data_IF_354391660377
#
_entry.id   IF_354391660377
#
_cell.length_a   1.000
_cell.length_b   1.000
_cell.length_c   1.000
_cell.angle_alpha   90.00
_cell.angle_beta   90.00
_cell.angle_gamma   90.00
#
_symmetry.space_group_name_H-M   'P 1'
#
loop_
_entity.id
_entity.type
_entity.pdbx_description
1 polymer ?
#
# COMPACT_ATOMS: atom_id res chain seq x y z
N UNK A 1 -7.79 6.81 21.46
CA UNK A 1 -7.76 6.51 20.29
C UNK A 1 -6.58 5.65 20.30
N UNK A 2 -7.41 4.34 19.21
CA UNK A 2 -6.39 2.64 19.53
C UNK A 2 -5.44 2.72 18.03
N UNK A 3 -4.72 1.90 18.39
CA UNK A 3 -3.94 1.73 17.26
C UNK A 3 -3.36 0.22 17.13
N UNK A 4 -3.75 -0.67 16.39
CA UNK A 4 -3.48 -1.90 16.98
C UNK A 4 -3.39 -2.73 15.17
N UNK A 5 -2.13 -3.23 15.44
CA UNK A 5 -1.16 -4.21 14.33
C UNK A 5 -2.07 -5.76 14.36
N UNK A 6 -3.01 -6.42 13.33
CA UNK A 6 -2.78 -7.72 13.06
C UNK A 6 -1.66 -8.05 12.17
N UNK A 7 -0.86 -8.53 12.73
CA UNK A 7 0.49 -9.18 12.28
C UNK A 7 -0.45 -10.60 11.37
N UNK A 8 -1.56 -11.01 10.98
CA UNK A 8 -1.77 -11.88 10.32
C UNK A 8 -2.28 -11.34 9.07
N UNK A 9 -3.15 -10.70 9.22
CA UNK A 9 -2.95 -9.80 7.61
C UNK A 9 -2.69 -8.66 7.40
N UNK A 10 -1.29 -8.49 8.25
CA UNK A 10 -0.40 -7.57 7.85
C UNK A 10 -1.22 -6.16 8.10
N UNK A 11 -2.00 -6.21 8.57
CA UNK A 11 -3.13 -4.77 8.92
C UNK A 11 -2.78 -3.34 9.82
N UNK A 12 -2.42 -2.29 10.03
CA UNK A 12 -2.80 -1.19 11.23
C UNK A 12 -4.58 -0.75 10.99
N UNK A 13 -5.04 -0.94 11.88
CA UNK A 13 -5.92 -0.27 12.02
C UNK A 13 -6.55 0.49 13.03
N UNK A 14 -6.35 1.79 12.74
CA UNK A 14 -6.16 3.48 13.76
C UNK A 14 -7.72 3.34 13.82
N UNK A 15 -8.57 3.70 14.85
CA UNK A 15 -9.30 3.73 15.25
C UNK A 15 -9.72 4.90 16.38
N UNK A 16 -11.26 5.01 16.23
CA UNK A 16 -11.35 6.02 17.72
C UNK A 16 -13.09 5.62 17.63
N UNK A 17 -13.87 6.24 18.12
CA UNK A 17 -14.81 6.13 19.00
C UNK A 17 -16.39 6.25 17.45
N UNK A 18 -15.37 6.66 16.15
CA UNK A 18 -15.74 7.71 15.17
C UNK A 18 -15.61 6.60 13.76
N UNK A 19 -14.36 6.72 14.23
CA UNK A 19 -13.60 6.19 12.65
C UNK A 19 -12.94 5.53 12.80
N UNK A 20 -12.77 4.87 11.56
CA UNK A 20 -11.36 3.88 11.43
C UNK A 20 -10.69 4.30 9.92
N UNK A 21 -9.22 3.80 10.05
CA UNK A 21 -8.10 3.92 9.23
C UNK A 21 -7.21 2.82 9.14
N UNK A 22 -7.33 2.13 8.04
CA UNK A 22 -6.72 1.04 7.83
C UNK A 22 -5.59 0.71 7.03
N UNK A 23 -4.76 0.41 7.14
CA UNK A 23 -3.11 0.74 6.51
C UNK A 23 -3.21 -0.84 5.99
N UNK A 24 -2.86 -1.46 5.15
CA UNK A 24 -1.82 -2.85 4.87
C UNK A 24 -0.79 -2.87 4.48
N UNK A 25 0.05 -3.49 4.76
CA UNK A 25 1.26 -4.34 4.79
C UNK A 25 1.04 -5.40 3.26
N UNK A 26 1.36 -4.55 2.04
CA UNK A 26 0.83 -5.58 0.78
C UNK A 26 2.14 -6.49 0.40
N UNK A 27 2.28 -7.24 -0.12
CA UNK A 27 3.00 -8.19 -0.60
C UNK A 27 4.34 -7.11 -1.45
N UNK A 28 5.36 -7.66 -1.08
CA UNK A 28 6.44 -7.37 -0.72
C UNK A 28 7.18 -5.79 -0.30
N UNK A 29 6.36 -5.81 0.57
CA UNK A 29 6.73 -4.74 1.57
C UNK A 29 5.94 -3.20 1.07
N UNK A 30 4.91 -3.62 0.11
CA UNK A 30 4.15 -2.28 -0.50
C UNK A 30 2.97 -1.60 0.67
N UNK A 31 3.26 -0.31 0.90
CA UNK A 31 2.34 -0.11 2.17
C UNK A 31 1.03 0.90 1.63
N UNK A 32 -0.41 0.32 1.59
CA UNK A 32 -1.10 0.54 0.78
C UNK A 32 -2.76 0.86 1.80
N UNK A 33 -3.57 1.72 1.20
CA UNK A 33 -4.36 2.49 2.07
C UNK A 33 -5.51 1.24 1.51
N UNK A 34 -5.99 0.79 2.82
CA UNK A 34 -7.51 0.13 2.50
C UNK A 34 -8.90 0.70 3.02
N UNK A 35 -8.87 2.03 3.81
CA UNK A 35 -10.14 2.33 4.20
C UNK A 35 -10.07 3.49 5.03
N UNK A 36 -10.67 4.62 4.85
CA UNK A 36 -11.24 5.26 5.64
C UNK A 36 -12.45 5.89 5.98
N UNK A 37 -13.37 5.93 7.04
CA UNK A 37 -14.42 6.34 6.97
C UNK A 37 -14.59 5.86 8.38
N UNK A 38 -16.30 5.17 8.04
CA UNK A 38 -17.04 4.98 9.69
C UNK A 38 -16.47 4.31 10.64
N UNK A 39 -16.21 4.04 11.94
CA UNK A 39 -15.58 3.41 12.67
C UNK A 39 -16.50 1.82 12.52
N UNK A 40 -15.27 1.06 12.00
CA UNK A 40 -15.29 -0.71 12.12
C UNK A 40 -15.49 -1.33 13.16
N UNK A 41 -15.89 -2.27 13.68
CA UNK A 41 -15.25 -3.03 14.92
C UNK A 41 -14.26 -4.32 14.83
N UNK A 42 -14.39 -4.65 13.52
CA UNK A 42 -13.50 -5.91 12.85
C UNK A 42 -13.00 -5.49 11.34
N UNK A 43 -12.14 -5.71 10.65
CA UNK A 43 -12.08 -5.96 9.49
C UNK A 43 -11.75 -7.42 8.58
N UNK A 44 -12.49 -7.61 7.92
CA UNK A 44 -12.39 -9.04 7.21
C UNK A 44 -11.82 -9.46 6.08
N UNK A 45 -10.82 -8.66 5.64
CA UNK A 45 -10.33 -8.41 4.46
C UNK A 45 -11.15 -7.71 2.85
N UNK A 46 -12.47 -7.54 3.39
CA UNK A 46 -12.70 -7.33 2.04
C UNK A 46 -12.60 -6.55 1.28
N UNK A 47 -11.51 -5.37 2.06
CA UNK A 47 -10.78 -4.39 1.24
C UNK A 47 -9.37 -4.73 0.62
N UNK A 48 -9.00 -5.84 0.51
CA UNK A 48 -7.68 -6.13 0.00
C UNK A 48 -7.59 -6.06 -1.16
N UNK A 49 -6.41 -5.72 -2.18
CA UNK A 49 -6.11 -5.98 -3.14
C UNK A 49 -6.95 -7.23 -4.05
N UNK A 50 -7.67 -6.69 -5.07
CA UNK A 50 -8.57 -7.82 -5.77
C UNK A 50 -8.30 -8.88 -6.81
N UNK A 51 -6.65 -9.12 -7.08
CA UNK A 51 -5.93 -10.03 -7.56
C UNK A 51 -6.29 -10.23 -9.19
N UNK A 52 -7.02 -9.03 -9.44
CA UNK A 52 -7.16 -8.74 -11.04
C UNK A 52 -5.99 -8.41 -11.94
N UNK A 53 -6.28 -9.22 -13.38
CA UNK A 53 -5.17 -7.89 -13.98
C UNK A 53 -6.03 -7.49 -14.86
N UNK A 54 -5.82 -6.03 -15.07
CA UNK A 54 -5.94 -5.47 -16.12
C UNK A 54 -5.16 -4.49 -16.92
N UNK A 55 -5.28 -4.48 -18.63
CA UNK A 55 -4.68 -4.41 -20.14
C UNK A 55 -3.98 -3.11 -19.19
N UNK A 56 -2.27 -3.30 -19.92
CA UNK A 56 -1.45 -1.45 -19.74
C UNK A 56 -0.98 -1.64 -18.67
N UNK A 57 -1.11 -2.22 -17.78
CA UNK A 57 -0.54 -2.37 -16.03
C UNK A 57 1.19 -2.84 -16.36
N UNK A 58 1.62 -2.03 -15.25
CA UNK A 58 2.97 -2.08 -14.93
C UNK A 58 3.27 -3.21 -13.97
N UNK A 59 3.25 -4.66 -14.53
CA UNK A 59 3.58 -5.58 -13.74
C UNK A 59 5.26 -5.31 -12.82
N UNK A 60 5.10 -5.85 -12.05
CA UNK A 60 6.55 -5.34 -11.04
C UNK A 60 6.91 -6.49 -11.26
N UNK A 61 8.64 -5.96 -12.40
CA UNK A 61 9.43 -6.82 -12.85
C UNK A 61 10.00 -8.29 -11.67
N UNK A 62 9.88 -8.19 -10.32
CA UNK A 62 10.03 -8.64 -8.88
C UNK A 62 8.93 -10.20 -8.89
N UNK A 63 7.95 -10.16 -9.70
CA UNK A 63 7.03 -11.36 -9.90
C UNK A 63 7.22 -12.10 -10.81
N UNK A 64 8.26 -12.10 -11.67
CA UNK A 64 8.14 -13.15 -13.12
C UNK A 64 7.38 -12.92 -13.72
N UNK A 65 7.49 -13.84 -14.98
CA UNK A 65 6.64 -12.82 -16.29
C UNK A 65 5.19 -14.20 -16.19
N UNK A 66 4.87 -14.76 -15.46
CA UNK A 66 3.75 -15.65 -15.12
C UNK A 66 2.71 -15.08 -14.31
N UNK A 67 2.99 -14.30 -13.40
CA UNK A 67 2.01 -13.55 -12.18
C UNK A 67 1.45 -12.11 -12.83
N UNK A 68 -0.07 -12.06 -13.42
CA UNK A 68 -0.41 -10.91 -13.94
C UNK A 68 -0.99 -10.70 -12.88
N UNK A 69 -1.48 -11.27 -11.73
CA UNK A 69 -2.72 -10.73 -10.71
C UNK A 69 -2.02 -9.63 -10.25
N UNK A 70 -0.88 -8.82 -9.93
CA UNK A 70 -0.40 -7.90 -9.54
C UNK A 70 0.46 -6.83 -10.47
N UNK A 71 -0.10 -5.59 -9.87
CA UNK A 71 0.16 -4.34 -10.70
C UNK A 71 0.72 -3.16 -9.83
N UNK A 72 1.34 -2.50 -9.44
CA UNK A 72 1.94 -1.21 -8.78
C UNK A 72 1.86 0.04 -9.32
N UNK A 73 1.09 -0.40 -10.51
CA UNK A 73 -0.07 1.38 -10.80
C UNK A 73 -1.46 0.81 -9.92
N UNK A 74 -1.64 -0.06 -9.60
CA UNK A 74 -3.32 -0.37 -9.07
C UNK A 74 -3.26 -0.42 -7.52
N UNK A 75 -2.02 -0.45 -6.50
CA UNK A 75 -2.41 -0.25 -5.37
C UNK A 75 -2.71 1.13 -4.77
N UNK A 76 -3.53 0.75 -4.01
CA UNK A 76 -3.82 2.30 -3.41
C UNK A 76 -2.56 2.88 -2.55
N UNK A 77 -1.73 3.59 -2.99
CA UNK A 77 -0.44 3.69 -1.73
C UNK A 77 -1.24 4.51 -0.51
N UNK A 78 -0.81 4.07 0.75
CA UNK A 78 -0.63 4.84 1.47
C UNK A 78 0.36 6.69 1.25
N UNK A 79 1.22 6.47 0.99
CA UNK A 79 2.56 7.47 0.02
C UNK A 79 2.89 7.07 -1.66
N UNK A 80 2.49 7.02 -2.39
CA UNK A 80 2.57 7.02 -3.47
C UNK A 80 4.02 7.43 -3.99
N UNK A 81 4.69 6.79 -4.43
CA UNK A 81 5.82 6.79 -4.94
C UNK A 81 5.91 7.05 -6.58
N UNK A 82 7.03 7.41 -7.60
CA UNK A 82 7.44 8.29 -8.58
C UNK A 82 7.96 6.99 -9.70
N UNK A 83 7.47 7.00 -10.93
CA UNK A 83 8.40 6.76 -12.13
C UNK A 83 8.66 4.72 -12.15
N UNK A 84 7.68 4.39 -10.89
CA UNK A 84 7.69 2.88 -11.27
C UNK A 84 7.11 2.21 -11.68
N UNK A 85 5.85 2.74 -12.78
CA UNK A 85 4.46 1.93 -13.34
C UNK A 85 3.81 2.18 -12.31
N UNK A 86 3.26 3.44 -11.34
CA UNK A 86 2.10 4.26 -11.71
C UNK A 86 1.77 5.40 -12.23
N UNK A 87 1.00 5.22 -13.05
CA UNK A 87 1.05 6.89 -13.34
C UNK A 87 0.31 8.08 -13.21
N UNK A 88 -0.42 7.94 -11.80
CA UNK A 88 -1.04 8.80 -10.79
C UNK A 88 -0.09 9.77 -10.76
N UNK A 89 -0.66 10.81 -9.71
CA UNK A 89 0.33 12.16 -9.07
C UNK A 89 0.64 11.38 -8.10
N UNK A 90 2.05 11.96 -7.87
CA UNK A 90 2.52 11.28 -7.08
C UNK A 90 2.68 12.02 -5.66
N UNK A 91 2.90 11.18 -4.43
CA UNK A 91 2.93 12.27 -2.99
C UNK A 91 4.20 12.67 -3.00
N UNK A 92 5.42 12.20 -3.90
CA UNK A 92 6.69 12.74 -3.46
C UNK A 92 7.73 12.81 -4.57
N UNK A 93 8.35 13.56 -4.88
CA UNK A 93 9.48 13.53 -6.40
C UNK A 93 10.58 13.68 -5.55
N UNK A 94 11.50 12.28 -5.64
CA UNK A 94 12.92 12.74 -5.64
C UNK A 94 13.85 12.92 -6.56
N UNK A 95 14.51 13.08 -6.65
CA UNK A 95 15.91 13.13 -7.42
C UNK A 95 17.50 12.63 -7.12
N UNK A 96 18.00 12.20 -7.31
CA UNK A 96 18.91 11.31 -7.36
C UNK A 96 19.90 11.63 -7.77
N UNK A 97 21.55 11.47 -7.06
CA UNK A 97 22.76 12.30 -7.75
C UNK A 97 23.08 11.88 -8.94
N UNK A 98 22.49 10.90 -9.83
CA UNK A 98 23.14 10.89 -10.90
C UNK A 98 21.34 11.10 -11.88
N UNK A 99 20.64 11.92 -11.56
CA UNK A 99 19.81 12.11 -12.00
C UNK A 99 18.29 11.64 -12.01
N UNK A 100 18.36 10.27 -11.81
CA UNK A 100 16.73 9.42 -11.62
C UNK A 100 16.45 9.97 -11.12
N UNK A 101 14.81 9.92 -10.75
CA UNK A 101 13.94 10.45 -10.18
C UNK A 101 13.19 9.02 -9.17
N UNK A 102 13.63 7.54 -9.64
CA UNK A 102 12.47 6.49 -9.21
C UNK A 102 13.04 6.27 -7.85
N UNK A 103 11.78 6.22 -7.43
CA UNK A 103 11.18 5.88 -5.75
C UNK A 103 10.62 4.72 -5.54
N UNK A 104 11.29 3.93 -4.46
CA UNK A 104 10.81 2.66 -4.24
C UNK A 104 10.41 2.17 -3.08
N UNK A 105 9.45 2.83 -2.51
CA UNK A 105 9.29 2.61 -0.61
C UNK A 105 8.90 1.38 -0.39
N UNK A 106 9.86 0.74 0.72
CA UNK A 106 9.24 -0.73 0.85
C UNK A 106 9.10 -0.50 2.39
N UNK A 107 8.10 -0.77 3.38
CA UNK A 107 8.20 -1.00 4.52
C UNK A 107 9.36 -1.83 5.25
N UNK A 108 9.92 -1.54 6.30
CA UNK A 108 10.84 -1.71 7.18
C UNK A 108 10.95 -2.39 8.38
N UNK A 109 10.39 -1.52 9.88
CA UNK A 109 9.33 -1.22 10.81
C UNK A 109 8.66 -0.40 10.96
N UNK A 110 8.13 -0.57 12.21
CA UNK A 110 7.14 -0.06 12.58
C UNK A 110 7.38 0.15 14.34
N UNK A 111 6.61 1.11 14.78
CA UNK A 111 6.79 1.31 16.33
C UNK A 111 5.48 2.01 16.70
N UNK A 112 4.60 1.06 17.79
CA UNK A 112 3.51 1.74 18.44
C UNK A 112 3.63 2.12 19.77
N UNK A 113 3.48 3.25 20.03
CA UNK A 113 3.68 4.08 21.17
C UNK A 113 2.65 4.47 21.88
N UNK A 114 2.25 4.08 23.25
CA UNK A 114 0.88 4.23 24.12
C UNK A 114 1.16 5.87 24.75
#
# INVERSE_FOLDING_TARGET
>A
MEVIFDSSQQVFHLRNQKLSYLIQLERFGYVTHLYFGQRLEHYSGIAAYPRIHRDFEVESVEFGADVRDFSVGNLLYEYSQYNRGDFRHPALVLRHADGSTVSDFRYDRHEIVA
#
